data_IF_403474369259
#
_entry.id   IF_403474369259
#
_cell.length_a   1.000
_cell.length_b   1.000
_cell.length_c   1.000
_cell.angle_alpha   90.00
_cell.angle_beta   90.00
_cell.angle_gamma   90.00
#
_symmetry.space_group_name_H-M   'P 1'
#
loop_
_entity.id
_entity.type
_entity.pdbx_description
1 polymer ?
#
# COMPACT_ATOMS: atom_id res chain seq x y z
N UNK A 1 -32.52 2.41 3.91
CA UNK A 1 -31.38 1.50 3.33
C UNK A 1 -30.50 0.53 3.78
N UNK A 2 -31.49 -0.81 4.20
CA UNK A 2 -30.73 -1.72 4.97
C UNK A 2 -29.12 -2.22 4.22
N UNK A 3 -29.19 -1.62 2.64
CA UNK A 3 -28.28 -2.35 1.96
C UNK A 3 -27.80 -3.75 1.83
N UNK A 4 -28.98 -4.73 2.12
CA UNK A 4 -28.99 -6.11 2.20
C UNK A 4 -29.04 -6.98 0.98
N UNK A 5 -28.90 -6.25 -0.22
CA UNK A 5 -29.46 -6.66 -1.62
C UNK A 5 -27.93 -7.58 -2.04
N UNK A 6 -27.82 -8.77 -2.26
CA UNK A 6 -27.03 -9.47 -2.64
C UNK A 6 -26.85 -9.45 -4.33
N UNK A 7 -27.56 -9.14 -5.26
CA UNK A 7 -27.43 -9.40 -6.80
C UNK A 7 -27.43 -8.22 -7.17
N UNK A 8 -27.24 -8.00 -8.84
CA UNK A 8 -27.63 -6.68 -9.37
C UNK A 8 -29.01 -6.92 -10.11
N UNK A 9 -29.79 -5.77 -10.26
CA UNK A 9 -30.90 -5.34 -10.97
C UNK A 9 -30.79 -4.62 -12.03
N UNK A 10 -31.83 -4.98 -12.97
CA UNK A 10 -31.70 -3.81 -14.30
C UNK A 10 -32.91 -2.86 -13.57
N UNK A 11 -33.80 -3.21 -12.97
CA UNK A 11 -34.96 -2.27 -12.66
C UNK A 11 -34.92 -2.00 -11.44
N UNK A 12 -33.99 -1.25 -10.76
CA UNK A 12 -34.33 -0.77 -9.80
C UNK A 12 -34.73 0.27 -9.31
N UNK A 13 -35.87 0.52 -8.23
CA UNK A 13 -36.72 1.47 -8.69
C UNK A 13 -36.71 2.50 -7.18
N UNK A 14 -35.86 3.55 -7.44
CA UNK A 14 -36.26 4.59 -6.54
C UNK A 14 -37.25 5.60 -6.45
N UNK A 15 -38.01 5.69 -5.34
CA UNK A 15 -39.18 6.39 -5.23
C UNK A 15 -38.76 7.58 -4.31
N UNK A 16 -38.88 9.09 -4.89
CA UNK A 16 -37.95 9.91 -4.41
C UNK A 16 -39.50 10.88 -3.94
N UNK A 17 -39.73 11.50 -2.40
CA UNK A 17 -40.54 12.22 -2.11
C UNK A 17 -40.07 13.94 -1.73
N UNK A 18 -40.67 14.57 -2.54
CA UNK A 18 -40.11 16.15 -2.22
C UNK A 18 -41.33 16.92 -2.07
N UNK A 19 -42.05 17.11 -0.87
CA UNK A 19 -43.31 17.96 -0.44
C UNK A 19 -44.41 16.40 -1.08
N UNK A 20 -45.89 16.83 -1.81
CA UNK A 20 -46.63 15.98 -1.90
C UNK A 20 -46.65 15.31 -3.56
N UNK A 21 -45.61 15.85 -3.93
CA UNK A 21 -45.03 15.14 -5.30
C UNK A 21 -44.29 13.77 -5.20
N UNK A 22 -44.56 12.75 -5.48
CA UNK A 22 -43.71 11.31 -5.81
C UNK A 22 -43.58 11.41 -7.25
N UNK A 23 -41.32 11.25 -6.86
CA UNK A 23 -41.13 10.91 -8.55
C UNK A 23 -40.42 9.88 -8.01
N UNK A 24 -40.44 8.89 -9.66
CA UNK A 24 -39.88 7.48 -9.60
C UNK A 24 -38.92 7.55 -10.67
N UNK A 25 -37.76 6.92 -10.05
CA UNK A 25 -36.60 6.87 -10.96
C UNK A 25 -36.05 5.08 -11.18
N UNK A 26 -36.29 4.65 -12.51
CA UNK A 26 -35.44 3.34 -12.45
C UNK A 26 -34.06 3.48 -12.42
N UNK A 27 -32.91 2.38 -12.19
CA UNK A 27 -31.96 2.69 -12.00
C UNK A 27 -31.48 0.88 -12.54
N UNK A 28 -30.19 0.76 -13.28
CA UNK A 28 -29.41 -0.87 -12.80
C UNK A 28 -28.68 -0.30 -12.25
N UNK A 29 -28.54 -2.03 -11.01
CA UNK A 29 -27.70 -1.95 -10.23
C UNK A 29 -26.63 -3.20 -10.48
N UNK A 30 -25.69 -2.54 -10.98
CA UNK A 30 -24.18 -3.43 -11.22
C UNK A 30 -23.72 -4.31 -10.13
N UNK A 31 -23.06 -5.66 -10.08
CA UNK A 31 -22.54 -6.32 -8.39
C UNK A 31 -21.31 -7.21 -9.36
N UNK A 32 -20.55 -6.75 -8.25
CA UNK A 32 -19.00 -7.49 -8.68
C UNK A 32 -19.32 -9.20 -8.71
N UNK A 33 -18.95 -9.79 -9.62
CA UNK A 33 -18.64 -11.34 -9.58
C UNK A 33 -17.58 -11.52 -9.18
N UNK A 34 -18.24 -12.44 -7.72
CA UNK A 34 -17.24 -13.29 -6.70
C UNK A 34 -16.15 -14.59 -7.54
N UNK A 35 -15.16 -14.84 -7.24
CA UNK A 35 -14.29 -13.71 -6.30
C UNK A 35 -13.17 -12.88 -7.20
N UNK A 36 -12.92 -12.19 -6.66
CA UNK A 36 -12.41 -10.75 -7.50
C UNK A 36 -10.85 -11.53 -7.68
N UNK A 37 -10.44 -10.82 -9.14
CA UNK A 37 -9.33 -11.55 -9.47
C UNK A 37 -8.00 -10.67 -8.85
N UNK A 38 -7.05 -11.01 -8.08
CA UNK A 38 -5.80 -10.02 -7.36
C UNK A 38 -4.86 -10.23 -8.19
N UNK A 39 -3.48 -9.08 -8.84
CA UNK A 39 -3.23 -9.20 -9.15
C UNK A 39 -1.72 -8.62 -8.82
N UNK A 40 -0.71 -9.05 -8.80
CA UNK A 40 0.92 -8.47 -7.87
C UNK A 40 1.55 -7.84 -8.80
N UNK A 41 2.06 -7.01 -9.32
CA UNK A 41 3.08 -6.85 -9.77
C UNK A 41 4.74 -7.63 -10.08
N UNK A 42 5.23 -7.70 -9.04
CA UNK A 42 6.15 -8.44 -8.96
C UNK A 42 6.29 -9.64 -7.53
N UNK A 43 5.86 -10.79 -8.45
CA UNK A 43 5.81 -12.34 -7.14
C UNK A 43 6.64 -12.20 -6.85
N UNK A 44 7.85 -11.91 -7.12
CA UNK A 44 9.46 -12.22 -5.90
C UNK A 44 10.24 -11.11 -5.77
N UNK A 45 10.14 -10.69 -4.84
CA UNK A 45 10.74 -9.03 -3.86
C UNK A 45 12.21 -9.59 -3.45
N UNK A 46 12.85 -9.23 -4.37
CA UNK A 46 14.12 -8.86 -4.06
C UNK A 46 14.55 -8.73 -2.61
N UNK A 47 15.69 -8.65 -2.18
CA UNK A 47 16.44 -8.10 -1.40
C UNK A 47 17.16 -6.92 -1.58
N UNK A 48 16.99 -5.53 -1.68
CA UNK A 48 17.78 -4.70 -2.13
C UNK A 48 19.31 -4.21 -1.08
N UNK A 49 20.14 -4.55 -2.20
CA UNK A 49 21.29 -4.89 -2.02
C UNK A 49 22.31 -3.46 -2.32
N UNK A 50 23.31 -3.02 -1.10
CA UNK A 50 24.23 -2.00 -1.33
C UNK A 50 23.20 -0.63 -1.08
N UNK A 51 22.15 -0.75 -0.47
CA UNK A 51 21.38 0.59 -0.03
C UNK A 51 21.34 0.42 1.76
N UNK A 52 21.90 1.78 1.98
CA UNK A 52 21.87 2.29 3.41
C UNK A 52 20.56 3.02 3.78
N UNK A 53 19.66 2.07 4.09
CA UNK A 53 18.60 3.31 5.10
C UNK A 53 18.53 3.86 6.32
N UNK A 54 18.42 4.79 6.49
CA UNK A 54 18.34 5.27 8.31
C UNK A 54 17.74 4.76 9.10
N UNK A 55 17.69 3.91 10.20
CA UNK A 55 16.82 3.11 10.62
C UNK A 55 16.06 4.51 11.56
N UNK A 56 14.35 4.51 10.94
CA UNK A 56 13.69 4.97 11.75
C UNK A 56 13.89 5.19 12.94
N UNK A 57 13.97 3.86 13.97
CA UNK A 57 14.32 4.09 15.66
C UNK A 57 15.34 5.14 15.88
N UNK A 58 16.01 5.29 15.20
CA UNK A 58 17.36 6.21 15.38
C UNK A 58 17.71 7.89 14.97
N UNK A 59 16.92 8.57 16.05
CA UNK A 59 16.21 10.11 15.34
C UNK A 59 17.79 10.80 15.40
N UNK A 60 19.26 10.47 15.07
CA UNK A 60 20.46 11.02 15.35
C UNK A 60 21.07 11.41 13.80
N UNK A 61 20.50 10.51 12.78
CA UNK A 61 21.73 10.30 11.17
C UNK A 61 21.58 11.66 10.82
N UNK A 62 20.98 12.52 10.76
CA UNK A 62 20.67 13.87 9.67
C UNK A 62 21.71 14.75 9.89
N UNK A 63 22.76 15.07 10.70
CA UNK A 63 23.54 15.89 11.29
C UNK A 63 24.53 16.22 9.83
N UNK A 64 24.71 15.87 8.62
CA UNK A 64 24.84 16.15 7.50
C UNK A 64 26.06 16.96 7.77
N UNK A 65 27.32 17.15 8.22
CA UNK A 65 28.55 18.52 8.40
C UNK A 65 28.89 18.70 7.14
N UNK A 66 28.09 19.53 6.65
CA UNK A 66 28.76 20.49 5.34
C UNK A 66 30.44 20.69 5.95
N UNK A 67 31.20 20.72 5.14
CA UNK A 67 32.55 20.98 4.94
C UNK A 67 32.59 22.71 4.48
N UNK A 68 32.93 23.39 5.11
CA UNK A 68 32.91 24.36 4.77
C UNK A 68 34.57 24.26 4.44
N UNK A 69 34.77 24.79 3.53
CA UNK A 69 35.66 24.94 2.93
C UNK A 69 35.86 25.98 1.70
N UNK A 70 36.01 27.53 1.68
CA UNK A 70 36.15 28.35 0.78
C UNK A 70 36.14 29.60 0.98
N UNK A 71 37.39 30.44 1.50
CA UNK A 71 37.81 31.52 0.75
C UNK A 71 37.13 33.25 1.58
N UNK A 72 37.93 33.78 2.32
CA UNK A 72 38.43 35.29 2.27
C UNK A 72 39.86 35.59 2.95
N UNK A 73 40.51 36.54 2.20
CA UNK A 73 41.34 37.58 3.04
C UNK A 73 42.14 37.38 4.45
N UNK A 74 43.26 37.63 5.28
CA UNK A 74 43.95 38.55 4.59
C UNK A 74 45.32 38.33 5.76
N UNK A 75 46.43 38.54 5.32
CA UNK A 75 47.63 39.15 6.28
C UNK A 75 48.58 38.64 7.00
N UNK A 76 49.93 39.04 6.83
CA UNK A 76 50.99 38.21 7.59
C UNK A 76 50.85 38.42 9.21
N UNK A 77 51.33 37.47 9.94
CA UNK A 77 52.43 37.84 10.81
C UNK A 77 52.72 36.11 11.50
N UNK A 78 53.75 36.06 12.11
CA UNK A 78 54.57 34.89 12.61
C UNK A 78 54.65 34.03 13.72
N UNK A 79 55.09 32.98 13.25
CA UNK A 79 55.79 32.28 14.34
C UNK A 79 55.44 31.40 15.10
N UNK A 80 56.31 29.76 15.52
CA UNK A 80 56.27 28.94 16.24
C UNK A 80 54.90 27.93 16.33
N UNK A 81 55.86 26.67 15.72
CA UNK A 81 55.49 25.36 16.16
C UNK A 81 56.03 25.30 17.38
N UNK A 82 55.49 24.22 18.34
CA UNK A 82 56.24 23.25 18.76
C UNK A 82 55.05 22.05 19.51
N UNK A 83 55.73 20.99 19.23
CA UNK A 83 55.32 19.59 20.19
C UNK A 83 54.37 18.74 20.38
N UNK A 84 54.61 17.81 20.03
CA UNK A 84 54.05 16.07 19.75
C UNK A 84 53.61 15.64 21.16
N UNK A 85 52.36 15.96 21.94
CA UNK A 85 52.01 15.46 23.22
C UNK A 85 51.57 13.95 22.56
N UNK A 86 52.11 12.52 23.45
CA UNK A 86 51.17 11.22 23.10
C UNK A 86 50.66 10.94 24.34
N UNK A 87 49.91 11.71 24.62
CA UNK A 87 48.86 11.23 25.64
C UNK A 87 47.23 11.61 25.76
N UNK A 88 46.43 11.93 24.29
CA UNK A 88 45.27 11.84 24.72
C UNK A 88 44.45 10.91 24.23
N UNK A 89 43.10 9.91 24.82
CA UNK A 89 42.66 8.75 24.20
C UNK A 89 42.15 9.06 22.59
N UNK A 90 42.04 8.15 21.77
CA UNK A 90 41.27 8.80 20.69
C UNK A 90 39.90 9.09 21.21
N UNK A 91 39.19 10.28 21.10
CA UNK A 91 38.20 10.43 21.29
C UNK A 91 36.97 9.53 20.34
N UNK A 92 36.11 8.83 21.22
CA UNK A 92 35.46 7.83 20.56
C UNK A 92 34.68 7.95 19.70
N UNK A 93 35.23 6.99 18.57
CA UNK A 93 34.83 6.44 17.38
C UNK A 93 33.61 6.42 17.83
N UNK A 94 32.64 7.86 17.55
CA UNK A 94 30.94 7.48 17.73
C UNK A 94 30.40 6.58 16.72
N UNK A 95 30.13 5.80 17.03
CA UNK A 95 29.76 4.66 16.34
C UNK A 95 28.12 5.22 15.81
N UNK A 96 28.17 5.83 15.34
CA UNK A 96 27.08 6.00 13.86
C UNK A 96 26.91 4.44 13.53
N UNK A 97 26.65 3.70 14.40
CA UNK A 97 26.03 2.06 13.69
C UNK A 97 24.40 3.07 13.55
N UNK A 98 24.77 3.66 12.22
CA UNK A 98 23.54 3.59 11.30
C UNK A 98 22.72 2.26 11.21
N UNK A 99 22.13 1.98 12.20
CA UNK A 99 21.29 0.57 12.42
C UNK A 99 21.31 0.00 10.75
N UNK A 100 21.99 -0.75 10.12
CA UNK A 100 22.16 -1.05 8.75
C UNK A 100 21.18 -1.94 8.87
N UNK A 101 19.50 -1.76 8.46
CA UNK A 101 18.70 -2.91 8.46
C UNK A 101 18.16 -3.16 6.38
N UNK A 102 17.81 -4.40 6.96
CA UNK A 102 17.70 -4.87 5.23
C UNK A 102 16.28 -4.75 4.96
N UNK A 103 16.83 -4.24 3.50
CA UNK A 103 15.24 -3.87 2.90
C UNK A 103 14.92 -4.58 1.57
N UNK A 104 14.01 -5.24 1.48
CA UNK A 104 13.21 -5.36 0.24
C UNK A 104 12.67 -4.66 -0.81
N UNK A 105 12.43 -5.24 -2.13
CA UNK A 105 11.82 -4.72 -2.55
C UNK A 105 10.20 -4.30 -2.36
N UNK A 106 9.48 -3.69 -3.38
CA UNK A 106 7.66 -3.39 -2.82
C UNK A 106 7.43 -3.39 -4.04
N UNK A 107 5.90 -3.56 -4.61
CA UNK A 107 5.14 -3.99 -5.36
C UNK A 107 3.75 -3.50 -5.10
N UNK A 108 3.14 -2.95 -5.91
CA UNK A 108 1.81 -2.64 -5.87
C UNK A 108 1.22 -3.97 -5.91
N UNK A 109 -0.39 -4.25 -5.72
CA UNK A 109 -1.55 -4.88 -5.90
C UNK A 109 -2.24 -4.41 -6.36
N UNK A 110 -3.03 -5.22 -7.16
CA UNK A 110 -4.34 -4.56 -8.07
C UNK A 110 -5.50 -5.47 -7.82
N UNK A 111 -6.79 -5.59 -7.30
CA UNK A 111 -7.75 -6.02 -7.55
C UNK A 111 -8.46 -5.63 -8.83
N UNK A 112 -9.07 -6.34 -9.17
CA UNK A 112 -9.88 -6.25 -10.74
C UNK A 112 -11.12 -6.95 -10.26
N UNK A 113 -12.71 -6.81 -10.58
CA UNK A 113 -14.08 -7.28 -10.74
C UNK A 113 -14.21 -7.38 -12.05
N UNK A 114 -15.25 -8.60 -12.16
CA UNK A 114 -16.30 -8.47 -13.50
C UNK A 114 -17.87 -7.83 -13.05
N UNK A 115 -18.42 -6.57 -13.71
CA UNK A 115 -19.52 -6.60 -13.08
C UNK A 115 -21.19 -6.95 -13.57
N UNK A 116 -21.59 -7.44 -13.28
CA UNK A 116 -23.24 -8.34 -13.56
C UNK A 116 -24.05 -7.74 -13.14
N UNK A 117 -25.20 -7.63 -13.63
CA UNK A 117 -26.52 -7.52 -13.56
C UNK A 117 -27.40 -8.06 -13.92
N UNK A 118 -28.30 -8.52 -13.25
CA UNK A 118 -29.94 -9.85 -13.65
C UNK A 118 -30.83 -9.35 -13.96
N UNK A 119 -31.61 -9.44 -15.08
CA UNK A 119 -32.69 -9.29 -15.44
C UNK A 119 -33.80 -10.65 -14.47
N UNK A 120 -34.46 -9.50 -13.50
CA UNK A 120 -35.78 -10.32 -12.98
C UNK A 120 -36.46 -10.88 -13.59
N UNK A 121 -36.78 -10.49 -14.83
CA UNK A 121 -37.80 -11.24 -15.67
C UNK A 121 -37.28 -12.18 -16.29
N UNK A 122 -35.89 -11.94 -16.78
CA UNK A 122 -35.43 -12.97 -18.17
C UNK A 122 -34.29 -14.06 -17.46
N UNK A 123 -34.14 -13.73 -16.20
CA UNK A 123 -32.72 -14.35 -15.75
C UNK A 123 -31.75 -13.78 -16.35
N UNK A 124 -31.36 -13.18 -17.21
CA UNK A 124 -30.63 -12.66 -17.99
C UNK A 124 -29.16 -12.11 -17.39
N UNK A 125 -28.23 -12.68 -17.91
CA UNK A 125 -26.88 -12.00 -17.45
C UNK A 125 -26.89 -10.28 -18.13
N UNK A 126 -26.57 -9.19 -17.70
CA UNK A 126 -25.90 -8.18 -18.43
C UNK A 126 -24.48 -8.10 -17.81
N UNK A 127 -23.50 -7.62 -18.80
CA UNK A 127 -22.38 -7.12 -17.71
C UNK A 127 -22.18 -4.93 -18.35
N UNK A 128 -21.32 -5.01 -17.37
CA UNK A 128 -21.50 -3.43 -16.96
C UNK A 128 -20.94 -2.78 -18.42
N UNK A 129 -19.62 -3.45 -18.84
CA UNK A 129 -19.23 -2.92 -19.92
C UNK A 129 -19.50 -4.36 -20.68
N UNK A 130 -18.59 -5.54 -20.98
CA UNK A 130 -18.41 -6.49 -21.73
C UNK A 130 -18.11 -7.81 -20.87
N UNK A 131 -18.30 -9.13 -21.17
CA UNK A 131 -18.18 -10.27 -20.78
C UNK A 131 -16.56 -10.27 -20.30
N UNK A 132 -15.55 -9.77 -21.04
CA UNK A 132 -14.24 -9.81 -20.70
C UNK A 132 -13.58 -8.90 -19.99
N UNK A 133 -14.18 -7.61 -20.03
CA UNK A 133 -14.06 -6.48 -19.34
C UNK A 133 -13.83 -6.98 -18.03
N UNK A 134 -12.24 -6.30 -17.17
CA UNK A 134 -12.61 -6.00 -15.93
C UNK A 134 -12.42 -4.59 -15.40
N UNK A 135 -12.91 -4.36 -14.36
CA UNK A 135 -12.66 -3.64 -13.76
C UNK A 135 -12.09 -3.22 -12.37
N UNK A 136 -11.27 -2.08 -12.74
CA UNK A 136 -9.77 -1.93 -11.25
C UNK A 136 -10.63 -1.31 -10.09
N UNK A 137 -10.76 -2.25 -8.85
CA UNK A 137 -11.22 -1.64 -7.98
C UNK A 137 -10.58 -1.79 -6.71
N UNK A 138 -9.02 -1.45 -6.98
CA UNK A 138 -8.24 -1.63 -5.88
C UNK A 138 -8.94 -0.70 -4.56
N UNK A 139 -8.92 0.32 -4.99
CA UNK A 139 -9.16 1.46 -3.92
C UNK A 139 -10.06 1.38 -3.07
N UNK A 140 -11.19 0.36 -3.59
CA UNK A 140 -12.34 0.30 -2.99
C UNK A 140 -12.64 -0.90 -2.08
N UNK A 141 -11.68 -1.98 -2.33
CA UNK A 141 -10.96 -3.22 -1.92
C UNK A 141 -9.89 -3.25 -0.76
N UNK A 142 -9.43 -2.09 -0.55
CA UNK A 142 -8.01 -1.96 0.12
C UNK A 142 -8.21 -2.30 1.11
N UNK A 143 -9.06 -1.95 2.37
CA UNK A 143 -9.45 -2.44 3.68
C UNK A 143 -9.54 -3.65 3.91
N UNK A 144 -10.00 -4.78 3.20
CA UNK A 144 -10.06 -6.13 2.82
C UNK A 144 -8.73 -6.63 2.25
N UNK A 145 -8.39 -6.13 1.58
CA UNK A 145 -6.88 -6.74 1.82
C UNK A 145 -6.08 -7.14 2.99
N UNK A 146 -5.40 -8.45 2.56
CA UNK A 146 -4.93 -9.23 4.19
C UNK A 146 -3.58 -9.96 3.33
N UNK A 147 -2.69 -9.67 3.90
CA UNK A 147 -1.25 -10.97 3.82
C UNK A 147 -1.10 -11.94 4.96
N UNK A 148 -0.87 -13.21 4.08
CA UNK A 148 -1.58 -14.65 5.02
C UNK A 148 -0.74 -14.56 6.26
N UNK A 149 0.84 -13.70 5.82
CA UNK A 149 2.32 -13.67 6.97
C UNK A 149 3.09 -12.26 6.52
N UNK A 150 2.77 -12.16 7.70
CA UNK A 150 3.26 -10.93 7.95
C UNK A 150 4.68 -10.51 8.21
N UNK A 151 5.33 -11.49 8.73
CA UNK A 151 6.70 -11.63 9.00
C UNK A 151 7.49 -11.42 7.53
N UNK A 152 6.75 -12.04 6.82
CA UNK A 152 7.92 -12.44 5.04
C UNK A 152 7.19 -11.17 4.55
N UNK A 153 5.81 -9.88 4.41
CA UNK A 153 6.16 -9.23 3.61
C UNK A 153 4.39 -8.55 4.51
N UNK A 154 4.89 -6.91 4.41
CA UNK A 154 3.49 -6.10 4.99
C UNK A 154 2.82 -5.45 4.13
N UNK A 155 1.36 -5.33 3.83
CA UNK A 155 1.04 -4.37 3.12
C UNK A 155 0.72 -2.82 3.75
N UNK A 156 0.37 -2.24 2.93
CA UNK A 156 0.54 -0.68 3.49
C UNK A 156 -0.62 -0.07 2.35
N UNK A 157 -1.44 -0.26 2.50
CA UNK A 157 -2.99 0.31 1.59
C UNK A 157 -2.99 -0.30 0.52
N UNK A 158 -2.50 -0.74 -0.70
CA UNK A 158 -2.06 -1.12 -1.68
C UNK A 158 -1.26 -1.55 -2.85
N UNK A 159 0.12 -1.31 -1.40
CA UNK A 159 1.53 -1.83 -1.67
C UNK A 159 2.49 -2.30 -0.79
N UNK A 160 2.88 -3.95 -1.29
CA UNK A 160 2.93 -4.91 -0.78
C UNK A 160 4.57 -4.85 -0.81
N UNK A 161 5.14 -4.84 0.58
CA UNK A 161 6.90 -4.35 0.98
C UNK A 161 6.96 -5.78 1.49
N UNK A 162 8.22 -6.31 1.04
CA UNK A 162 9.11 -7.64 1.64
C UNK A 162 9.65 -7.43 2.79
N UNK A 163 9.71 -7.73 3.78
CA UNK A 163 10.33 -7.80 4.96
C UNK A 163 11.70 -8.97 5.36
N UNK A 164 10.59 -10.08 5.26
CA UNK A 164 11.61 -11.49 5.21
C UNK A 164 11.79 -12.22 4.15
N UNK A 165 12.36 -12.93 3.69
CA UNK A 165 12.24 -14.20 3.19
C UNK A 165 11.53 -15.11 3.53
N UNK A 166 11.06 -15.60 2.27
CA UNK A 166 9.76 -16.09 2.51
C UNK A 166 8.58 -16.53 1.53
N UNK A 167 7.75 -17.30 1.73
CA UNK A 167 6.54 -17.30 0.34
C UNK A 167 5.14 -16.93 1.22
N UNK A 168 4.54 -15.92 0.99
CA UNK A 168 2.84 -15.92 1.45
C UNK A 168 2.26 -15.28 0.22
N UNK A 169 0.89 -15.05 0.95
CA UNK A 169 -0.16 -14.79 0.12
C UNK A 169 -0.99 -13.39 0.24
N UNK A 170 -1.46 -12.83 -0.67
CA UNK A 170 -2.36 -11.95 -0.80
C UNK A 170 -3.98 -12.21 -0.88
N UNK A 171 -4.68 -12.06 -0.34
CA UNK A 171 -6.21 -12.56 -0.27
C UNK A 171 -7.06 -11.29 0.10
N UNK A 172 -8.39 -11.10 -0.34
CA UNK A 172 -9.23 -10.02 -0.37
C UNK A 172 -10.12 -11.10 0.99
N UNK A 173 -9.78 -10.50 1.73
CA UNK A 173 -11.12 -11.04 3.09
C UNK A 173 -12.09 -9.71 3.03
N UNK A 174 -13.38 -10.69 3.52
CA UNK A 174 -14.77 -9.70 4.26
C UNK A 174 -14.25 -9.86 5.26
N UNK A 175 -14.65 -8.72 5.84
CA UNK A 175 -14.75 -8.66 7.49
C UNK A 175 -15.31 -9.48 7.82
N UNK A 176 -15.48 -10.17 8.92
CA UNK A 176 -16.02 -11.30 9.55
C UNK A 176 -16.86 -10.70 10.34
N UNK A 177 -17.96 -9.65 9.72
CA UNK A 177 -19.06 -9.22 10.37
C UNK A 177 -20.22 -9.34 9.35
N UNK A 178 -20.26 -10.14 8.02
CA UNK A 178 -21.75 -10.09 7.33
C UNK A 178 -21.31 -11.27 6.35
N UNK A 179 -21.87 -12.52 6.74
CA UNK A 179 -22.32 -14.18 6.57
C UNK A 179 -20.71 -14.28 5.47
N UNK A 180 -20.31 -15.34 5.60
CA UNK A 180 -19.51 -16.63 5.04
C UNK A 180 -20.53 -17.15 4.07
N UNK A 181 -20.60 -17.30 3.00
CA UNK A 181 -20.19 -17.73 1.91
C UNK A 181 -19.17 -18.66 1.36
N UNK A 182 -19.54 -19.61 2.51
CA UNK A 182 -18.30 -21.14 2.18
C UNK A 182 -19.37 -21.97 0.85
N UNK A 183 -18.92 -21.74 -0.37
CA UNK A 183 -19.41 -23.02 -1.18
C UNK A 183 -18.40 -24.29 -0.91
N UNK A 184 -18.68 -25.32 -0.42
CA UNK A 184 -17.69 -26.87 -0.50
C UNK A 184 -17.47 -27.16 -1.76
#
# INVERSE_FOLDING_TARGET
>A
MDGSEVRGSHNATVIARYGERPGVASFTVWMPELPLTVHVGDTKLSQVRGWRAPDPASPGAFALKMPAGGGAASDEDLALAPQEDPAAPPASASSYSGACSVRYQQTPVQVYGRFVAVDDNSGRHSYLLSRRAQVRVTELVAHLLRVADTSVAILNHTTLMGRSPGRTEVQVRQEEGGRSCEVV
#
